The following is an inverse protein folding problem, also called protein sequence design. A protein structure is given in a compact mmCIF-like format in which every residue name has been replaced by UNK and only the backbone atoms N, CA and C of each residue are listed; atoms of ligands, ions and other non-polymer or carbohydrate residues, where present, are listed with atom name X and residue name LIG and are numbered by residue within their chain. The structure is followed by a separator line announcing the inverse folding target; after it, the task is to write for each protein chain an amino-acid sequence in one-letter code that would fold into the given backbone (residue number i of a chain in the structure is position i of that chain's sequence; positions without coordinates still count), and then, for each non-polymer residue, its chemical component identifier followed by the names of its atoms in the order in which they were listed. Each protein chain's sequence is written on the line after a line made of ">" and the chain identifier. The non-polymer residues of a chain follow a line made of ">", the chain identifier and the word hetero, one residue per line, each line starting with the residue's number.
data_IF_534068592587
#
_entry.id   IF_534068592587
#
_cell.length_a   1.000
_cell.length_b   1.000
_cell.length_c   1.000
_cell.angle_alpha   90.00
_cell.angle_beta   90.00
_cell.angle_gamma   90.00
#
_symmetry.space_group_name_H-M   'P 1'
#
loop_
_entity.id
_entity.type
_entity.pdbx_description
1 polymer ?
#
# COMPACT_ATOMS: atom_id res chain seq x y z
N UNK A 1 -0.88 -17.42 -8.66
CA UNK A 1 -0.62 -17.02 -7.07
C UNK A 1 -0.17 -15.91 -7.48
N UNK A 2 -0.10 -15.04 -6.83
CA UNK A 2 0.98 -13.79 -7.07
C UNK A 2 0.94 -13.45 -4.94
N UNK A 3 2.53 -12.62 -5.67
CA UNK A 3 3.46 -11.70 -4.21
C UNK A 3 2.63 -10.66 -4.45
N UNK A 4 2.27 -10.08 -3.20
CA UNK A 4 1.87 -8.77 -2.79
C UNK A 4 2.75 -8.62 -1.43
N UNK A 5 2.15 -6.93 -0.75
CA UNK A 5 2.49 -6.51 0.18
C UNK A 5 1.38 -5.91 0.75
N UNK A 6 0.72 -5.36 1.77
CA UNK A 6 -0.31 -4.61 2.27
C UNK A 6 0.32 -3.82 3.31
N UNK A 7 -0.52 -3.06 3.63
CA UNK A 7 -0.44 -2.02 4.48
C UNK A 7 -1.57 -2.11 5.04
N UNK A 8 -1.45 -2.36 6.79
CA UNK A 8 -2.71 -2.87 7.07
C UNK A 8 -3.54 -1.72 7.74
N UNK A 9 -4.83 -1.72 8.77
CA UNK A 9 -5.42 -0.29 9.15
C UNK A 9 -4.57 0.32 10.10
N UNK A 10 -3.53 -0.53 10.87
CA UNK A 10 -2.23 -0.26 11.62
C UNK A 10 -1.50 0.57 11.56
N UNK A 11 -1.11 0.68 10.12
CA UNK A 11 -0.02 0.55 9.03
C UNK A 11 1.03 -0.53 9.18
N UNK A 12 0.92 -1.48 9.99
CA UNK A 12 1.37 -2.68 9.90
C UNK A 12 1.94 -3.47 8.32
N UNK A 13 3.05 -3.19 7.94
CA UNK A 13 3.13 -3.97 6.35
C UNK A 13 3.48 -5.32 6.31
N UNK A 14 2.97 -5.80 5.66
CA UNK A 14 2.77 -7.36 5.58
C UNK A 14 2.71 -8.28 4.22
N UNK A 15 3.83 -8.77 4.07
CA UNK A 15 3.56 -9.69 2.82
C UNK A 15 2.28 -10.78 2.49
N UNK A 16 1.58 -10.76 1.45
CA UNK A 16 0.41 -11.58 1.31
C UNK A 16 0.54 -12.25 0.23
N UNK A 17 -0.61 -13.29 0.13
CA UNK A 17 -0.93 -13.59 -1.60
C UNK A 17 -1.92 -13.47 -1.83
N UNK A 18 -2.03 -13.43 -3.83
CA UNK A 18 -3.52 -13.71 -4.04
C UNK A 18 -2.96 -14.61 -5.23
N UNK A 19 -4.33 -15.97 -3.69
CA UNK A 19 -3.87 -17.02 -4.72
C UNK A 19 -4.61 -17.20 -5.95
N UNK A 20 -5.61 -16.76 -6.31
CA UNK A 20 -6.00 -16.95 -7.68
C UNK A 20 -5.93 -15.93 -8.26
N UNK A 21 -5.70 -16.41 -9.84
CA UNK A 21 -5.05 -15.25 -11.16
C UNK A 21 -5.91 -15.62 -12.70
N UNK A 22 -7.18 -16.58 -12.26
CA UNK A 22 -8.48 -16.50 -12.66
C UNK A 22 -8.91 -15.13 -12.94
N UNK A 23 -8.95 -14.42 -14.10
CA UNK A 23 -10.21 -12.96 -14.16
C UNK A 23 -11.40 -12.92 -13.34
N UNK A 24 -11.64 -12.16 -12.45
CA UNK A 24 -12.82 -12.72 -11.40
C UNK A 24 -12.16 -12.84 -10.18
N UNK A 25 -11.80 -14.09 -10.11
CA UNK A 25 -11.78 -14.85 -8.45
C UNK A 25 -10.35 -13.83 -7.98
N UNK A 26 -9.79 -13.22 -9.00
CA UNK A 26 -8.60 -12.48 -8.65
C UNK A 26 -9.01 -11.37 -8.22
N UNK A 27 -9.88 -10.91 -8.68
CA UNK A 27 -10.02 -9.32 -7.89
C UNK A 27 -11.28 -9.58 -6.98
N UNK A 28 -11.84 -10.52 -6.45
CA UNK A 28 -12.27 -11.17 -5.12
C UNK A 28 -11.57 -11.52 -4.34
N UNK A 29 -10.53 -11.99 -4.85
CA UNK A 29 -9.17 -11.94 -3.51
C UNK A 29 -8.45 -10.51 -3.27
N UNK A 30 -8.19 -9.86 -4.02
CA UNK A 30 -7.53 -8.54 -3.81
C UNK A 30 -8.32 -7.71 -3.12
N UNK A 31 -9.59 -7.62 -3.31
CA UNK A 31 -10.79 -6.95 -2.63
C UNK A 31 -10.91 -7.40 -1.31
N UNK A 32 -10.53 -8.93 -0.93
CA UNK A 32 -10.71 -9.39 0.46
C UNK A 32 -9.57 -8.25 1.03
N UNK A 33 -8.60 -8.64 0.41
CA UNK A 33 -7.00 -8.65 0.97
C UNK A 33 -6.98 -6.85 1.19
N UNK A 34 -7.77 -5.96 0.54
CA UNK A 34 -8.00 -4.68 0.52
C UNK A 34 -9.09 -4.04 1.68
N UNK A 35 -10.08 -5.19 2.05
CA UNK A 35 -11.10 -5.09 3.15
C UNK A 35 -12.04 -3.96 2.30
N UNK A 36 -12.54 -3.96 1.45
CA UNK A 36 -13.23 -3.25 0.27
C UNK A 36 -14.17 -3.79 -0.29
N UNK A 37 -15.63 -3.60 -1.05
CA UNK A 37 -16.41 -4.06 -2.00
C UNK A 37 -15.99 -3.36 -3.28
N UNK A 38 -15.56 -2.07 -3.35
CA UNK A 38 -14.89 -1.59 -4.53
C UNK A 38 -13.52 -0.77 -4.29
N UNK A 39 -12.70 -1.11 -5.19
CA UNK A 39 -11.20 -0.60 -5.07
C UNK A 39 -11.07 0.34 -6.52
N UNK A 40 -9.97 1.59 -5.96
CA UNK A 40 -9.54 2.12 -7.14
C UNK A 40 -7.81 1.61 -7.04
N UNK A 41 -7.80 1.89 -8.25
CA UNK A 41 -6.28 1.46 -8.72
C UNK A 41 -5.22 2.85 -8.97
N UNK A 42 -4.10 3.30 -8.35
CA UNK A 42 -3.18 3.81 -8.18
C UNK A 42 -1.81 3.32 -8.92
N UNK A 43 -1.80 3.90 -9.91
CA UNK A 43 -0.09 3.78 -10.60
C UNK A 43 0.76 4.37 -9.90
N UNK A 44 1.58 3.80 -9.95
CA UNK A 44 3.23 4.25 -9.27
C UNK A 44 4.26 3.83 -9.99
N UNK A 45 5.52 4.49 -9.99
CA UNK A 45 6.48 4.43 -10.77
C UNK A 45 7.00 2.69 -10.76
N UNK A 46 7.87 2.51 -11.41
CA UNK A 46 8.25 1.46 -11.80
C UNK A 46 7.34 -0.20 -11.59
N UNK A 47 6.39 0.24 -12.33
CA UNK A 47 5.15 -0.76 -12.72
C UNK A 47 4.36 -1.22 -11.44
N UNK A 48 4.15 -0.33 -10.20
CA UNK A 48 3.42 -0.99 -9.30
C UNK A 48 2.49 -0.32 -9.13
N UNK A 49 1.75 -0.95 -8.85
CA UNK A 49 -0.03 -0.59 -8.05
C UNK A 49 -0.35 -0.53 -7.19
N UNK A 50 -1.01 0.19 -6.83
CA UNK A 50 -1.53 0.59 -4.87
C UNK A 50 -2.90 0.21 -5.34
N UNK A 51 -3.55 -0.53 -4.84
CA UNK A 51 -5.19 -1.02 -4.77
C UNK A 51 -5.63 -0.48 -3.49
N UNK A 52 -6.93 0.60 -3.59
CA UNK A 52 -6.64 1.59 -2.20
C UNK A 52 -8.50 1.06 -2.04
N UNK A 53 -8.94 1.07 -1.03
CA UNK A 53 -10.51 1.32 -0.33
C UNK A 53 -11.05 2.81 -1.05
N UNK A 54 -12.20 2.50 -2.62
CA UNK A 54 -12.22 3.85 -3.22
C UNK A 54 -13.59 4.12 -2.27
N UNK A 55 -14.35 3.20 -1.01
CA UNK A 55 -15.18 3.93 -0.46
C UNK A 55 -14.18 4.22 0.72
N UNK A 56 -13.29 4.04 1.14
CA UNK A 56 -12.52 4.24 2.50
C UNK A 56 -12.73 5.71 2.86
N UNK A 57 -12.73 6.57 2.08
CA UNK A 57 -13.55 7.89 2.19
C UNK A 57 -14.64 8.33 3.18
N UNK A 58 -16.02 7.48 2.99
CA UNK A 58 -16.99 6.89 3.52
C UNK A 58 -16.72 6.16 5.11
N UNK A 59 -16.23 5.26 4.98
CA UNK A 59 -16.08 4.39 6.03
C UNK A 59 -15.37 4.19 6.83
N UNK A 60 -13.61 4.34 6.18
CA UNK A 60 -12.61 4.21 7.00
C UNK A 60 -12.10 5.54 7.47
N UNK A 61 -11.26 5.80 8.28
CA UNK A 61 -9.88 6.39 8.66
C UNK A 61 -8.84 6.64 7.94
N UNK A 62 -8.37 7.88 7.98
CA UNK A 62 -7.00 8.32 6.61
C UNK A 62 -5.70 7.42 7.44
N UNK A 63 -5.12 6.65 6.36
CA UNK A 63 -4.30 5.74 6.59
C UNK A 63 -2.89 6.85 5.87
N UNK A 64 -2.25 7.35 7.33
CA UNK A 64 -1.01 8.11 7.10
C UNK A 64 0.08 7.47 6.86
N UNK A 65 0.02 5.62 7.46
CA UNK A 65 1.16 5.15 6.48
C UNK A 65 1.38 4.93 5.24
N UNK A 66 -0.04 4.62 5.11
CA UNK A 66 -0.23 3.94 3.66
C UNK A 66 0.02 5.41 2.71
N UNK A 67 -0.65 6.19 2.83
CA UNK A 67 -0.61 7.73 2.49
C UNK A 67 1.48 8.14 1.93
N UNK A 68 1.98 8.13 3.26
CA UNK A 68 3.33 8.63 3.19
C UNK A 68 4.32 7.58 2.77
N UNK A 69 4.18 6.24 2.96
CA UNK A 69 4.55 5.36 1.53
C UNK A 69 4.37 5.42 0.15
N UNK A 70 2.83 5.99 -0.33
CA UNK A 70 2.59 6.45 -1.97
C UNK A 70 3.40 7.76 -1.97
N UNK A 71 3.26 8.63 -0.95
CA UNK A 71 3.92 10.01 -1.18
C UNK A 71 5.55 9.73 -1.61
N UNK A 72 6.10 8.44 -1.07
CA UNK A 72 7.33 8.67 -1.34
C UNK A 72 7.81 7.90 -2.63
N UNK A 73 6.33 7.57 -3.62
CA UNK A 73 6.49 7.32 -5.07
C UNK A 73 5.88 8.42 -5.69
N UNK A 74 5.32 9.62 -4.85
CA UNK A 74 5.28 10.85 -5.85
C UNK A 74 3.64 11.01 -5.65
N UNK A 75 2.74 10.35 -5.09
CA UNK A 75 1.21 10.11 -4.60
C UNK A 75 1.26 11.47 -3.89
N UNK A 76 0.04 12.17 -4.56
CA UNK A 76 -0.23 13.73 -3.53
C UNK A 76 -1.71 13.81 -2.99
N UNK A 77 -1.99 12.59 -2.81
CA UNK A 77 -3.65 12.75 -1.87
C UNK A 77 -3.34 12.13 -0.57
N UNK A 78 -4.67 11.84 0.13
CA UNK A 78 -4.24 11.01 1.14
C UNK A 78 -4.86 9.83 1.09
N UNK A 79 -4.75 8.68 1.71
CA UNK A 79 -5.34 7.49 1.05
C UNK A 79 -5.99 6.39 2.91
N UNK A 80 -7.22 6.00 2.46
CA UNK A 80 -8.18 5.76 3.49
C UNK A 80 -8.19 4.31 3.35
N UNK A 81 -8.36 3.69 4.49
CA UNK A 81 -8.23 2.27 5.00
C UNK A 81 -7.02 1.34 4.93
N UNK A 82 -6.87 0.47 4.23
CA UNK A 82 -5.64 -0.73 3.78
C UNK A 82 -5.42 -0.64 2.32
N UNK A 83 -4.09 -0.65 2.14
CA UNK A 83 -3.58 -0.90 0.59
C UNK A 83 -3.10 -1.92 0.32
N UNK A 84 -3.16 -2.54 -1.04
CA UNK A 84 -2.20 -3.71 -1.35
C UNK A 84 -1.43 -3.43 -2.56
N UNK A 85 -0.09 -3.27 -2.66
CA UNK A 85 1.04 -3.19 -3.73
C UNK A 85 1.19 -4.29 -4.11
N UNK A 86 0.81 -4.45 -5.85
CA UNK A 86 0.95 -5.51 -6.90
C UNK A 86 1.97 -4.87 -8.03
N UNK A 87 2.62 -5.76 -8.55
CA UNK A 87 3.57 -5.79 -10.00
C UNK A 87 2.22 -5.24 -10.68
N UNK A 88 2.70 -4.72 -12.15
CA UNK A 88 2.01 -4.33 -13.00
C UNK A 88 2.58 -4.51 -14.23
N UNK A 89 2.33 -5.09 -15.64
CA UNK A 89 2.57 -4.86 -16.56
C UNK A 89 2.08 -4.08 -17.47
N UNK A 90 3.01 -3.30 -18.16
CA UNK A 90 2.32 -1.90 -18.82
C UNK A 90 1.74 -1.88 -20.41
N UNK A 91 2.01 -3.05 -20.92
CA UNK A 91 1.81 -3.65 -22.44
C UNK A 91 0.28 -3.98 -22.53
N UNK A 92 0.42 -5.21 -21.60
CA UNK A 92 -1.30 -5.60 -21.27
C UNK A 92 -1.78 -5.51 -20.57
N UNK A 93 -1.46 -4.79 -19.33
CA UNK A 93 -2.09 -4.20 -18.09
C UNK A 93 -2.64 -5.35 -17.14
N UNK A 94 -1.76 -6.09 -16.95
CA UNK A 94 -1.56 -7.28 -15.85
C UNK A 94 -1.24 -6.93 -14.60
N UNK A 95 -1.83 -7.94 -13.47
CA UNK A 95 -1.53 -8.01 -12.35
C UNK A 95 -0.51 -9.11 -12.06
N UNK A 96 0.65 -8.59 -11.56
CA UNK A 96 2.04 -9.19 -11.26
C UNK A 96 2.08 -9.60 -9.96
N UNK A 97 3.17 -10.42 -9.56
CA UNK A 97 3.60 -10.57 -8.59
C UNK A 97 4.40 -9.37 -7.91
N UNK A 98 5.01 -8.88 -7.29
CA UNK A 98 5.73 -7.80 -7.05
C UNK A 98 7.36 -8.54 -7.17
N UNK A 99 8.39 -7.72 -7.52
CA UNK A 99 9.53 -8.87 -7.63
C UNK A 99 10.47 -7.86 -6.74
N UNK A 100 11.71 -8.87 -6.76
CA UNK A 100 12.79 -8.37 -5.17
C UNK A 100 12.59 -7.25 -4.95
N UNK A 101 13.09 -6.54 -6.17
CA UNK A 101 13.53 -4.79 -6.23
C UNK A 101 12.26 -3.55 -5.46
N UNK A 102 10.87 -4.29 -6.06
CA UNK A 102 9.96 -3.46 -5.84
C UNK A 102 9.23 -3.58 -4.08
N UNK A 103 9.44 -4.95 -4.21
CA UNK A 103 9.44 -5.13 -2.40
C UNK A 103 10.27 -4.52 -1.60
N UNK A 104 11.86 -4.49 -2.30
CA UNK A 104 12.53 -3.61 -0.99
C UNK A 104 12.24 -2.13 -1.38
N UNK A 105 12.01 -1.62 -2.58
CA UNK A 105 11.77 -0.15 -2.74
C UNK A 105 10.82 0.22 -1.88
N UNK A 106 9.54 -0.80 -1.93
CA UNK A 106 8.20 -0.10 -1.23
C UNK A 106 9.21 -0.41 0.53
N UNK A 107 9.28 -1.35 0.80
CA UNK A 107 9.72 -1.47 2.64
C UNK A 107 10.52 -0.31 3.11
N UNK A 108 11.61 -0.04 2.47
CA UNK A 108 12.71 1.15 2.75
C UNK A 108 11.72 2.15 2.90
N UNK A 109 10.51 2.57 2.03
CA UNK A 109 9.52 3.74 2.36
C UNK A 109 9.05 3.41 3.74
N UNK A 110 8.77 2.54 3.30
CA UNK A 110 7.71 2.30 4.71
C UNK A 110 8.58 2.37 6.29
N UNK A 111 10.08 1.84 6.24
CA UNK A 111 11.04 2.09 7.36
C UNK A 111 11.21 3.96 7.36
N UNK A 112 11.68 4.17 6.33
CA UNK A 112 11.82 5.74 6.37
C UNK A 112 10.82 6.40 7.41
N UNK A 113 9.41 6.30 6.77
CA UNK A 113 8.18 6.56 7.48
C UNK A 113 8.26 6.26 8.79
N UNK A 114 8.55 5.27 9.33
CA UNK A 114 8.52 5.06 10.48
C UNK A 114 9.59 5.55 11.46
N UNK A 115 11.03 5.73 11.10
CA UNK A 115 12.03 5.95 11.85
C UNK A 115 11.68 7.68 12.03
N UNK A 116 11.09 8.60 10.96
CA UNK A 116 10.55 10.08 10.97
C UNK A 116 9.86 10.00 12.16
N UNK A 117 8.78 9.29 12.22
CA UNK A 117 7.85 9.73 13.28
C UNK A 117 8.38 9.39 14.63
N UNK A 118 9.22 8.44 14.56
CA UNK A 118 9.89 7.66 16.03
C UNK A 118 11.20 9.12 16.74
N UNK A 119 11.53 10.03 15.30
CA UNK A 119 12.66 10.87 15.63
C UNK A 119 11.51 11.95 16.10
N UNK A 120 10.72 12.81 15.63
CA UNK A 120 9.44 13.60 15.94
C UNK A 120 8.82 13.31 17.37
N UNK A 121 8.38 12.32 17.52
CA UNK A 121 8.12 12.35 18.75
C UNK A 121 8.83 12.22 20.12
N UNK A 122 10.35 11.72 19.55
CA UNK A 122 11.25 11.64 20.36
C UNK A 122 11.80 13.51 21.16
N UNK A 123 11.70 14.11 19.92
CA UNK A 123 11.93 15.86 20.04
C UNK A 123 10.59 16.66 20.46
N UNK A 124 9.28 16.24 20.77
CA UNK A 124 8.31 16.50 21.04
C UNK A 124 8.03 16.12 22.92
N UNK A 125 8.79 14.88 23.24
CA UNK A 125 9.03 14.49 24.39
C UNK A 125 10.53 15.18 25.32
N UNK A 126 11.11 15.28 24.46
CA UNK A 126 12.43 16.59 24.95
C UNK A 126 12.31 17.50 25.05
N UNK A 127 11.47 18.22 26.50
CA UNK A 127 11.41 19.56 26.26
C UNK A 127 12.57 20.02 26.68
N UNK A 128 13.05 21.31 25.66
CA UNK A 128 14.38 22.14 25.44
C UNK A 128 14.57 22.21 26.77
N UNK A 129 15.70 21.72 27.47
CA UNK A 129 15.84 22.48 28.58
C UNK A 129 16.83 23.73 28.40
#
# INVERSE_FOLDING_TARGET
>A
MLTALRITLDGELQTIRIQDTTLGAQVDDIQKQVGCDTFDVVGLPEDISLYVDDEGVYRSEPNATLTLVARAFGFEGVLFGQGVFLGFEPTEGDTLSLTPAQIERITDAHRAHRHYGRIVLARLQSPTA
#
